data_IF_282081455455
#
_entry.id   IF_282081455455
#
_cell.length_a   1.000
_cell.length_b   1.000
_cell.length_c   1.000
_cell.angle_alpha   90.00
_cell.angle_beta   90.00
_cell.angle_gamma   90.00
#
_symmetry.space_group_name_H-M   'P 1'
#
loop_
_entity.id
_entity.type
_entity.pdbx_description
1 polymer ?
#
# COMPACT_ATOMS: atom_id res chain seq x y z
N UNK A 1 -14.91 -8.83 -13.91
CA UNK A 1 -14.55 -8.46 -12.42
C UNK A 1 -13.52 -8.43 -12.80
N UNK A 2 -12.32 -8.47 -12.61
CA UNK A 2 -10.96 -8.54 -12.57
C UNK A 2 -10.63 -7.03 -13.64
N UNK A 3 -10.87 -7.13 -14.85
CA UNK A 3 -10.67 -5.67 -15.19
C UNK A 3 -11.30 -4.84 -15.40
N UNK A 4 -12.67 -4.95 -14.79
CA UNK A 4 -13.44 -3.93 -13.91
C UNK A 4 -12.41 -3.29 -12.41
N UNK A 5 -12.02 -4.12 -11.52
CA UNK A 5 -11.31 -3.81 -10.46
C UNK A 5 -9.77 -2.84 -10.84
N UNK A 6 -9.33 -3.16 -12.23
CA UNK A 6 -8.29 -1.87 -12.52
C UNK A 6 -8.46 -1.13 -13.26
N UNK A 7 -9.93 -0.66 -13.64
CA UNK A 7 -10.47 0.08 -14.38
C UNK A 7 -11.07 1.02 -13.45
N UNK A 8 -11.89 0.21 -12.30
CA UNK A 8 -11.81 1.06 -11.07
C UNK A 8 -11.20 1.80 -10.27
N UNK A 9 -10.05 1.17 -10.19
CA UNK A 9 -8.71 1.62 -9.59
C UNK A 9 -7.98 3.15 -9.95
N UNK A 10 -8.32 2.90 -11.81
CA UNK A 10 -7.86 3.98 -12.54
C UNK A 10 -9.25 5.38 -12.48
N UNK A 11 -10.20 4.84 -12.44
CA UNK A 11 -11.03 6.26 -12.49
C UNK A 11 -10.80 6.47 -10.75
N UNK A 12 -11.14 5.55 -10.09
CA UNK A 12 -10.90 6.03 -8.53
C UNK A 12 -9.94 6.67 -7.37
N UNK A 13 -8.43 6.58 -8.73
CA UNK A 13 -7.10 7.01 -8.13
C UNK A 13 -7.38 8.66 -7.67
N UNK A 14 -7.64 9.34 -8.52
CA UNK A 14 -7.80 10.87 -7.98
C UNK A 14 -8.87 11.37 -7.08
N UNK A 15 -10.04 10.28 -6.89
CA UNK A 15 -11.32 10.70 -6.24
C UNK A 15 -10.97 10.06 -4.88
N UNK A 16 -10.63 10.56 -3.66
CA UNK A 16 -10.54 9.78 -2.42
C UNK A 16 -11.97 9.48 -1.68
N UNK A 17 -13.04 9.92 -1.93
CA UNK A 17 -14.33 9.55 -1.66
C UNK A 17 -14.62 8.40 -2.59
N UNK A 18 -14.18 7.57 -3.08
CA UNK A 18 -14.01 6.24 -3.87
C UNK A 18 -13.53 5.05 -2.86
N UNK A 19 -12.67 5.59 -2.33
CA UNK A 19 -11.96 4.15 -1.64
C UNK A 19 -12.66 3.45 -0.78
N UNK A 20 -13.56 3.58 0.00
CA UNK A 20 -14.81 2.83 0.72
C UNK A 20 -14.95 1.55 -0.32
N UNK A 21 -15.54 1.78 -1.76
CA UNK A 21 -16.00 1.08 -2.72
C UNK A 21 -14.23 0.00 -2.97
N UNK A 22 -13.56 1.01 -2.98
CA UNK A 22 -12.15 -0.45 -3.35
C UNK A 22 -11.89 -1.17 -2.63
N UNK A 23 -11.92 -1.03 -1.04
CA UNK A 23 -12.06 -1.67 0.01
C UNK A 23 -12.74 -2.71 -0.51
N UNK A 24 -14.29 -2.62 -0.52
CA UNK A 24 -14.98 -3.58 -0.06
C UNK A 24 -14.58 -4.70 -2.03
N UNK A 25 -14.78 -4.36 -2.69
CA UNK A 25 -13.98 -4.74 -3.59
C UNK A 25 -12.87 -5.65 -3.71
N UNK A 26 -11.47 -5.42 -2.96
CA UNK A 26 -10.35 -5.81 -2.91
C UNK A 26 -10.81 -6.60 -2.01
N UNK A 27 -11.66 -6.37 -0.59
CA UNK A 27 -11.64 -7.14 0.17
C UNK A 27 -12.89 -8.80 -0.25
N UNK A 28 -13.60 -8.49 -1.42
CA UNK A 28 -14.27 -9.05 -2.24
C UNK A 28 -13.76 -10.21 -2.83
N UNK A 29 -12.51 -9.57 -3.69
CA UNK A 29 -11.56 -10.58 -4.31
C UNK A 29 -10.23 -11.16 -3.63
N UNK A 30 -10.41 -10.90 -2.72
CA UNK A 30 -9.02 -11.22 -1.77
C UNK A 30 -9.46 -12.49 -0.13
N UNK A 31 -10.22 -11.67 0.30
CA UNK A 31 -10.92 -12.42 1.19
C UNK A 31 -11.61 -13.45 1.09
N UNK A 32 -12.26 -12.99 0.46
CA UNK A 32 -13.74 -13.77 0.35
C UNK A 32 -13.52 -14.94 -0.32
N UNK A 33 -12.49 -15.58 -1.05
CA UNK A 33 -12.18 -16.93 -1.99
C UNK A 33 -11.41 -17.25 -0.72
N UNK A 34 -11.83 -18.79 -0.74
CA UNK A 34 -10.47 -19.59 -0.07
C UNK A 34 -9.32 -19.35 -0.59
N UNK A 35 -8.11 -19.69 0.03
CA UNK A 35 -7.20 -19.43 -0.27
C UNK A 35 -6.39 -20.47 -2.28
N UNK A 36 -6.64 -21.33 -1.94
CA UNK A 36 -6.89 -22.27 -3.48
C UNK A 36 -7.49 -21.13 -4.56
N UNK A 37 -8.13 -20.67 -4.35
CA UNK A 37 -8.90 -20.20 -5.35
C UNK A 37 -8.86 -18.74 -5.56
N UNK A 38 -7.64 -18.22 -4.78
CA UNK A 38 -7.17 -16.81 -4.79
C UNK A 38 -5.79 -16.57 -6.31
N UNK A 39 -5.23 -17.26 -6.60
CA UNK A 39 -4.79 -17.32 -7.71
C UNK A 39 -4.91 -16.32 -9.07
N UNK A 40 -6.47 -16.42 -9.10
CA UNK A 40 -6.89 -15.22 -10.04
C UNK A 40 -6.91 -13.81 -9.88
N UNK A 41 -7.28 -13.74 -8.39
CA UNK A 41 -7.27 -12.41 -8.23
C UNK A 41 -6.22 -11.81 -7.63
N UNK A 42 -4.59 -12.88 -7.15
CA UNK A 42 -3.50 -12.56 -7.24
C UNK A 42 -3.25 -11.91 -8.67
N UNK A 43 -3.50 -13.04 -9.90
CA UNK A 43 -3.01 -12.17 -11.29
C UNK A 43 -4.02 -10.73 -11.47
N UNK A 44 -5.29 -10.58 -10.86
CA UNK A 44 -5.35 -8.90 -11.00
C UNK A 44 -4.41 -7.99 -10.38
N UNK A 45 -4.07 -8.72 -8.87
CA UNK A 45 -3.70 -7.84 -8.01
C UNK A 45 -1.45 -7.89 -9.26
N UNK A 46 -1.19 -8.72 -9.27
CA UNK A 46 0.24 -8.61 -10.62
C UNK A 46 -0.42 -7.64 -11.57
N UNK A 47 -1.20 -7.03 -11.96
CA UNK A 47 -1.55 -6.48 -13.16
C UNK A 47 -1.52 -5.18 -12.82
N UNK A 48 -1.92 -4.86 -11.40
CA UNK A 48 -1.62 -3.49 -11.40
C UNK A 48 -0.62 -3.08 -10.55
N UNK A 49 0.14 -4.09 -10.17
CA UNK A 49 1.70 -3.80 -9.26
C UNK A 49 2.83 -3.80 -10.58
N UNK A 50 2.23 -4.59 -11.83
CA UNK A 50 3.27 -4.37 -12.87
C UNK A 50 3.18 -2.69 -13.81
N UNK A 51 2.22 -2.04 -13.62
CA UNK A 51 2.01 -0.96 -14.53
C UNK A 51 2.31 0.33 -13.49
N UNK A 52 3.42 1.12 -13.71
CA UNK A 52 3.51 2.26 -12.72
C UNK A 52 2.97 3.35 -12.41
N UNK A 53 1.96 3.97 -13.61
CA UNK A 53 0.80 4.22 -13.51
C UNK A 53 -0.43 3.61 -12.87
N UNK A 54 -0.81 2.69 -12.46
CA UNK A 54 -2.12 1.81 -11.65
C UNK A 54 -1.33 2.00 -10.39
N UNK A 55 0.05 1.85 -10.05
CA UNK A 55 1.21 2.00 -8.59
C UNK A 55 0.62 3.41 -8.39
N UNK A 56 0.65 3.89 -8.91
CA UNK A 56 0.71 6.18 -8.83
C UNK A 56 -0.60 5.44 -8.10
N UNK A 57 -2.00 5.74 -9.09
CA UNK A 57 -3.56 5.88 -8.60
C UNK A 57 -3.48 4.72 -7.21
N UNK A 58 -3.02 3.73 -6.97
CA UNK A 58 -3.43 2.68 -5.78
C UNK A 58 -2.25 3.61 -4.66
N UNK A 59 -1.57 4.13 -4.81
CA UNK A 59 -0.58 4.93 -3.83
C UNK A 59 -1.89 6.22 -3.36
N UNK A 60 -2.29 7.47 -4.13
CA UNK A 60 -2.72 8.13 -4.17
C UNK A 60 -4.56 7.72 -3.70
N UNK A 61 -4.90 6.45 -3.67
CA UNK A 61 -6.15 6.15 -3.14
C UNK A 61 -5.77 5.81 -2.12
N UNK A 62 -4.73 4.90 -1.40
CA UNK A 62 -4.17 4.78 0.07
C UNK A 62 -4.08 5.85 0.81
N UNK A 63 -3.63 7.74 0.33
CA UNK A 63 -3.71 8.60 0.84
C UNK A 63 -5.03 9.03 1.36
N UNK A 64 -5.79 9.03 3.01
CA UNK A 64 -7.13 9.22 3.25
C UNK A 64 -6.75 10.77 3.17
N UNK A 65 -7.72 11.44 2.49
CA UNK A 65 -8.37 12.88 2.95
C UNK A 65 -8.38 13.61 4.75
N UNK A 66 -7.22 14.12 4.73
CA UNK A 66 -7.33 14.68 6.16
C UNK A 66 -8.19 15.32 6.80
N UNK A 67 -8.88 15.97 5.49
CA UNK A 67 -10.42 17.13 6.19
C UNK A 67 -11.77 15.96 6.23
N UNK A 68 -11.51 15.01 6.26
CA UNK A 68 -12.64 14.19 6.71
C UNK A 68 -12.43 13.60 8.31
N UNK A 69 -13.21 14.02 8.96
CA UNK A 69 -12.91 13.81 9.98
C UNK A 69 -13.22 12.75 10.52
N UNK A 70 -13.58 11.27 9.63
CA UNK A 70 -12.94 10.39 9.47
C UNK A 70 -11.68 9.63 10.13
N UNK A 71 -11.23 10.58 10.92
CA UNK A 71 -9.58 9.85 11.81
C UNK A 71 -10.04 8.70 11.53
N UNK A 72 -9.03 7.85 11.25
CA UNK A 72 -8.72 6.30 11.45
C UNK A 72 -9.46 5.05 10.48
N UNK A 73 -9.08 5.65 9.28
CA UNK A 73 -9.02 5.12 8.63
C UNK A 73 -7.52 4.38 8.23
N UNK A 74 -7.10 2.88 8.36
CA UNK A 74 -5.62 2.81 8.11
C UNK A 74 -5.17 3.01 6.68
N UNK A 75 -4.21 3.83 6.42
CA UNK A 75 -3.90 4.56 5.23
C UNK A 75 -3.54 3.38 4.22
N UNK A 76 -2.88 2.04 5.10
CA UNK A 76 -2.01 0.90 4.51
C UNK A 76 -3.16 -0.25 4.16
N UNK A 77 -4.45 0.25 4.93
CA UNK A 77 -5.19 -1.31 4.92
C UNK A 77 -5.50 -1.73 3.12
N UNK A 78 -5.72 -1.30 2.58
CA UNK A 78 -5.74 -1.59 1.16
C UNK A 78 -4.51 -2.69 0.76
N UNK A 79 -3.10 -2.18 0.93
CA UNK A 79 -1.64 -2.34 0.82
C UNK A 79 -1.57 -4.10 1.77
N UNK A 80 -1.85 -3.76 2.88
CA UNK A 80 -1.69 -4.34 3.75
C UNK A 80 -2.67 -6.05 3.47
N UNK A 81 -3.92 -5.38 3.09
CA UNK A 81 -4.88 -6.75 2.32
C UNK A 81 -3.98 -7.39 1.46
N UNK A 82 -3.53 -6.79 0.17
CA UNK A 82 -3.11 -7.25 -0.99
C UNK A 82 -1.56 -8.22 -0.26
N UNK A 83 -1.16 -7.81 0.74
CA UNK A 83 0.02 -8.43 1.10
C UNK A 83 -0.40 -9.89 1.68
N UNK A 84 -1.40 -9.44 2.31
CA UNK A 84 -1.72 -10.65 3.51
C UNK A 84 -2.19 -11.84 2.96
N UNK A 85 -2.89 -11.68 1.83
CA UNK A 85 -3.16 -12.34 1.00
C UNK A 85 -2.77 -13.39 0.03
N UNK A 86 -1.20 -12.23 0.32
CA UNK A 86 -0.16 -13.18 -1.12
C UNK A 86 0.46 -13.97 0.04
N UNK A 87 0.76 -13.39 1.44
CA UNK A 87 1.43 -14.31 2.53
C UNK A 87 0.56 -15.51 2.82
N UNK A 88 -0.61 -15.56 2.52
CA UNK A 88 -1.48 -16.49 3.01
C UNK A 88 -1.76 -17.55 1.96
N UNK A 89 -1.52 -16.93 0.69
CA UNK A 89 -1.37 -18.17 -0.46
C UNK A 89 0.29 -18.66 -0.32
N UNK A 90 1.48 -18.08 -0.43
CA UNK A 90 2.40 -18.47 -0.03
C UNK A 90 2.79 -19.55 1.28
N UNK A 91 2.25 -19.27 2.47
CA UNK A 91 2.49 -19.82 3.79
C UNK A 91 1.71 -20.87 3.51
N UNK A 92 0.37 -21.47 3.20
CA UNK A 92 -0.48 -22.60 2.86
C UNK A 92 0.37 -24.04 2.34
N UNK A 93 1.32 -23.76 2.31
CA UNK A 93 2.25 -25.08 1.46
C UNK A 93 2.16 -25.88 1.72
N UNK A 94 2.02 -26.33 3.18
CA UNK A 94 1.79 -27.88 3.95
C UNK A 94 1.41 -28.79 3.27
N UNK A 95 0.22 -28.75 2.17
CA UNK A 95 -0.09 -30.12 1.63
C UNK A 95 -0.72 -30.62 0.60
N UNK A 96 -0.67 -29.64 -0.52
CA UNK A 96 -1.02 -30.27 -1.74
C UNK A 96 -0.84 -29.30 -3.48
N UNK A 97 -0.92 -29.79 -3.91
CA UNK A 97 -0.27 -29.85 -5.53
C UNK A 97 -0.64 -28.23 -6.35
N UNK A 98 -2.31 -27.81 -6.06
CA UNK A 98 -2.76 -26.48 -6.31
C UNK A 98 -2.19 -25.44 -5.65
N UNK A 99 -1.16 -25.27 -4.30
CA UNK A 99 -0.68 -24.24 -3.53
C UNK A 99 0.37 -23.83 -4.23
N UNK A 100 1.58 -24.26 -5.04
CA UNK A 100 2.29 -23.52 -5.70
C UNK A 100 2.28 -22.91 -6.68
N UNK A 101 0.86 -22.60 -7.30
CA UNK A 101 0.36 -21.58 -8.23
C UNK A 101 -0.14 -20.25 -7.29
N UNK A 102 -0.03 -20.49 -6.11
CA UNK A 102 -0.75 -19.15 -5.04
C UNK A 102 0.61 -18.59 -4.64
N UNK A 103 1.65 -19.57 -4.27
CA UNK A 103 3.29 -18.87 -4.12
C UNK A 103 3.85 -18.37 -5.81
N UNK A 104 3.96 -19.17 -6.27
CA UNK A 104 4.20 -18.53 -7.72
C UNK A 104 3.35 -17.00 -8.29
N UNK A 105 2.43 -17.22 -8.28
CA UNK A 105 1.62 -16.04 -8.01
C UNK A 105 2.17 -14.74 -7.16
N UNK A 106 2.13 -15.37 -5.88
CA UNK A 106 2.80 -14.14 -4.64
C UNK A 106 4.29 -13.56 -5.13
N UNK A 107 5.18 -14.31 -5.55
CA UNK A 107 6.39 -13.95 -5.95
C UNK A 107 6.55 -13.37 -6.84
N UNK A 108 5.03 -13.28 -8.24
CA UNK A 108 5.27 -12.85 -9.22
C UNK A 108 4.60 -11.41 -8.79
N UNK A 109 3.84 -11.46 -7.69
CA UNK A 109 3.49 -9.96 -7.53
C UNK A 109 4.51 -8.86 -6.87
N UNK A 110 5.46 -9.68 -6.26
CA UNK A 110 6.48 -9.02 -5.46
C UNK A 110 7.31 -8.32 -6.60
N UNK A 111 8.01 -9.60 -7.83
CA UNK A 111 8.84 -8.87 -8.55
C UNK A 111 8.27 -7.59 -9.35
N UNK A 112 6.98 -7.62 -9.76
CA UNK A 112 6.30 -6.91 -10.52
C UNK A 112 6.16 -5.44 -9.72
N UNK A 113 5.69 -5.68 -8.20
CA UNK A 113 5.71 -4.50 -7.40
C UNK A 113 7.43 -3.92 -7.89
N UNK A 114 8.23 -4.81 -7.24
CA UNK A 114 9.74 -4.12 -7.23
C UNK A 114 10.29 -3.41 -8.89
N UNK A 115 9.71 -3.66 -9.37
CA UNK A 115 10.00 -3.67 -10.54
C UNK A 115 9.57 -2.28 -11.58
N UNK A 116 8.03 -2.14 -11.24
CA UNK A 116 7.76 -0.60 -11.04
C UNK A 116 8.23 0.18 -10.21
N UNK A 117 8.38 -0.29 -8.63
CA UNK A 117 9.00 1.11 -8.00
C UNK A 117 10.56 1.38 -8.34
N UNK A 118 11.33 0.19 -8.89
CA UNK A 118 12.30 0.63 -9.67
C UNK A 118 12.32 1.62 -11.12
N UNK A 119 11.23 1.67 -11.45
CA UNK A 119 11.40 2.58 -12.54
C UNK A 119 10.40 3.87 -11.95
N UNK A 120 9.83 4.24 -11.05
CA UNK A 120 9.30 5.11 -10.43
C UNK A 120 10.87 6.28 -9.28
N UNK A 121 11.84 4.83 -8.78
CA UNK A 121 12.58 5.44 -8.50
C UNK A 121 13.68 6.11 -9.35
N UNK A 122 14.17 5.51 -10.66
CA UNK A 122 15.35 5.89 -11.30
C UNK A 122 14.71 7.09 -11.92
N UNK A 123 13.97 7.98 -12.13
CA UNK A 123 13.18 9.33 -12.04
C UNK A 123 12.77 9.48 -14.13
N UNK A 124 13.09 7.94 -14.61
CA UNK A 124 12.45 8.01 -15.72
C UNK A 124 11.14 7.59 -16.01
N UNK A 125 10.38 9.08 -15.18
CA UNK A 125 8.86 9.07 -14.95
C UNK A 125 8.72 9.93 -16.03
N UNK A 126 7.70 9.53 -17.50
CA UNK A 126 7.42 10.29 -18.21
C UNK A 126 6.18 11.54 -18.03
N UNK A 127 5.83 12.27 -18.63
CA UNK A 127 4.96 13.21 -18.47
C UNK A 127 3.40 12.38 -18.23
N UNK A 128 3.43 11.40 -19.32
CA UNK A 128 2.17 10.57 -19.46
C UNK A 128 1.66 9.22 -18.72
N UNK A 129 3.11 9.07 -18.07
CA UNK A 129 2.61 8.14 -16.83
C UNK A 129 1.75 9.09 -15.09
N UNK A 130 2.06 10.43 -14.79
CA UNK A 130 1.39 10.63 -14.18
C UNK A 130 0.26 11.94 -14.35
N UNK A 131 -0.91 11.96 -14.24
CA UNK A 131 -2.03 12.80 -14.91
C UNK A 131 -2.15 13.83 -13.93
N UNK A 132 -2.21 15.23 -14.85
CA UNK A 132 -2.30 17.12 -14.35
C UNK A 132 -3.62 16.57 -13.00
N UNK A 133 -4.67 15.17 -12.69
CA UNK A 133 -5.40 15.18 -12.18
C UNK A 133 -4.36 14.65 -10.96
N UNK A 134 -4.12 13.60 -10.73
CA UNK A 134 -2.86 13.21 -10.29
C UNK A 134 -2.08 14.32 -9.14
N UNK A 135 -1.55 14.84 -10.30
CA UNK A 135 -0.34 15.99 -9.77
C UNK A 135 -1.58 16.67 -8.62
N UNK A 136 -2.10 17.35 -9.11
CA UNK A 136 -3.12 18.64 -8.71
C UNK A 136 -3.47 17.77 -7.41
N UNK A 137 -4.29 16.64 -7.14
CA UNK A 137 -4.56 15.71 -6.14
C UNK A 137 -3.42 15.82 -4.91
N UNK A 138 -2.56 15.40 -5.71
CA UNK A 138 -0.84 15.64 -4.56
C UNK A 138 -0.54 16.69 -3.64
N UNK A 139 -0.30 17.55 -5.27
CA UNK A 139 0.08 18.88 -4.46
C UNK A 139 -0.91 19.79 -3.76
N UNK A 140 -2.19 19.33 -3.83
CA UNK A 140 -3.19 20.04 -3.12
C UNK A 140 -3.37 19.25 -1.37
N UNK A 141 -2.78 17.86 -1.34
CA UNK A 141 -2.52 17.43 0.00
C UNK A 141 -1.46 17.93 0.85
N UNK A 142 -0.61 18.16 0.10
CA UNK A 142 0.98 18.56 0.50
C UNK A 142 1.38 19.67 0.17
N UNK A 143 1.50 20.82 1.29
CA UNK A 143 1.73 22.32 0.70
C UNK A 143 3.52 21.87 0.68
N UNK A 144 3.86 21.29 1.32
CA UNK A 144 5.24 21.38 1.52
C UNK A 144 5.90 19.94 1.54
N UNK A 145 6.81 19.41 0.74
CA UNK A 145 7.33 18.09 0.76
C UNK A 145 7.76 17.55 2.04
N UNK A 146 7.88 17.92 3.16
CA UNK A 146 7.71 17.49 4.40
C UNK A 146 6.73 16.76 4.74
N UNK A 147 5.54 17.20 4.25
CA UNK A 147 4.26 17.09 4.73
C UNK A 147 4.00 15.73 3.62
N UNK A 148 4.53 15.35 2.91
CA UNK A 148 4.85 13.75 2.31
C UNK A 148 5.23 12.51 2.93
N UNK A 149 6.31 13.00 4.18
CA UNK A 149 7.11 12.21 4.83
C UNK A 149 5.44 11.13 5.59
N UNK A 150 5.46 9.95 5.49
CA UNK A 150 4.97 9.05 5.77
C UNK A 150 4.68 9.15 7.30
N UNK A 151 4.02 9.81 8.03
CA UNK A 151 3.57 9.97 9.49
C UNK A 151 2.80 8.89 10.04
N UNK A 152 2.01 8.15 9.52
CA UNK A 152 1.05 6.87 10.01
C UNK A 152 1.84 5.70 10.68
N UNK A 153 1.19 5.32 11.72
CA UNK A 153 1.45 4.08 11.90
C UNK A 153 2.39 3.22 11.34
N UNK A 154 3.28 3.14 12.23
CA UNK A 154 4.35 1.69 11.50
C UNK A 154 3.24 0.39 11.35
N UNK A 155 3.30 -0.04 10.08
CA UNK A 155 2.41 -1.12 9.89
C UNK A 155 2.28 -2.06 10.01
N UNK A 156 3.10 -2.58 10.99
CA UNK A 156 3.14 -3.85 11.97
C UNK A 156 2.31 -3.68 13.08
N UNK A 157 1.00 -4.31 13.04
CA UNK A 157 0.35 -4.45 13.98
C UNK A 157 0.64 -4.88 15.65
N UNK A 158 1.96 -5.21 15.52
CA UNK A 158 2.83 -5.29 16.76
C UNK A 158 4.11 -5.15 16.60
N UNK A 159 5.18 -4.55 17.09
CA UNK A 159 6.32 -4.87 17.45
C UNK A 159 6.74 -6.06 16.80
N UNK A 160 6.10 -7.33 17.35
CA UNK A 160 6.38 -8.70 17.54
C UNK A 160 6.76 -9.50 15.94
N UNK A 161 6.56 -8.41 15.06
CA UNK A 161 6.44 -8.53 13.66
C UNK A 161 7.68 -8.03 13.17
N UNK A 162 8.72 -7.32 13.51
CA UNK A 162 9.41 -6.56 13.06
C UNK A 162 10.52 -7.75 13.26
N UNK A 163 11.53 -7.98 12.56
CA UNK A 163 12.76 -8.47 12.52
C UNK A 163 13.75 -7.72 13.82
N UNK A 164 14.74 -8.11 14.60
CA UNK A 164 15.31 -7.69 15.60
C UNK A 164 15.63 -6.35 15.24
N UNK A 165 16.65 -6.57 14.20
CA UNK A 165 17.61 -5.23 14.15
C UNK A 165 16.69 -3.95 13.64
N UNK A 166 15.43 -4.28 12.86
CA UNK A 166 14.11 -3.02 12.83
C UNK A 166 13.46 -2.41 14.13
N UNK A 167 13.54 -3.67 14.87
CA UNK A 167 12.93 -3.42 16.58
C UNK A 167 13.53 -2.30 16.89
N UNK A 168 14.92 -2.93 17.09
CA UNK A 168 15.83 -1.89 17.99
C UNK A 168 16.15 -0.38 17.44
N UNK A 169 16.40 -0.57 16.03
CA UNK A 169 16.10 1.12 15.28
C UNK A 169 14.91 1.71 15.40
N UNK A 170 13.64 0.99 15.41
CA UNK A 170 12.33 1.92 16.16
C UNK A 170 12.29 2.19 17.46
N UNK A 171 13.00 1.01 18.32
CA UNK A 171 13.16 1.82 19.67
C UNK A 171 13.87 3.35 20.17
N UNK A 172 15.10 2.99 19.18
CA UNK A 172 15.88 4.05 19.07
C UNK A 172 15.76 5.29 18.45
N UNK A 173 14.55 5.01 17.60
CA UNK A 173 14.30 6.37 16.89
C UNK A 173 12.84 6.84 17.98
N UNK A 174 12.31 6.14 18.75
CA UNK A 174 11.07 6.80 19.26
C UNK A 174 12.11 6.83 20.68
N UNK A 175 12.90 6.93 21.17
CA UNK A 175 13.48 7.77 22.27
C UNK A 175 13.75 9.15 21.82
N UNK A 176 14.71 9.04 20.49
CA UNK A 176 15.53 10.20 20.18
C UNK A 176 13.79 11.24 19.94
N UNK A 177 12.67 10.87 19.28
CA UNK A 177 11.37 11.78 19.09
C UNK A 177 11.21 12.60 20.51
N UNK A 178 10.87 11.52 21.68
CA UNK A 178 10.81 11.94 22.88
C UNK A 178 11.84 12.88 24.13
N UNK A 179 12.81 12.72 23.67
CA UNK A 179 13.78 13.50 23.78
C UNK A 179 14.03 15.18 23.32
N UNK A 180 13.89 14.80 22.13
CA UNK A 180 14.02 16.17 20.96
C UNK A 180 12.32 17.08 21.66
N UNK A 181 11.39 15.99 21.55
CA UNK A 181 10.18 17.02 22.39
C UNK A 181 9.95 17.55 23.52
N UNK A 182 10.77 17.18 25.04
CA UNK A 182 11.02 17.89 25.68
C UNK A 182 11.68 18.36 26.08
N UNK A 183 12.75 18.83 25.14
CA UNK A 183 13.48 20.19 25.23
C UNK A 183 13.08 21.75 25.18
N UNK A 184 11.84 21.83 24.21
CA UNK A 184 11.10 22.93 24.19
C UNK A 184 10.99 23.44 25.49
N UNK A 185 10.20 23.27 26.32
CA UNK A 185 9.70 24.35 27.16
C UNK A 185 10.90 24.46 29.21
N UNK A 186 11.52 25.37 28.42
CA UNK A 186 12.25 26.38 29.37
C UNK A 186 13.67 27.05 28.89
N UNK A 187 12.87 28.19 27.99
CA UNK A 187 13.94 29.14 28.59
C UNK A 187 12.55 30.56 28.48
N UNK A 188 12.54 31.80 29.85
CA UNK A 188 11.79 32.60 29.95
C UNK A 188 12.76 33.94 29.08
#
# INVERSE_FOLDING_TARGET
VYLTAIQLLRIAGAYGSLRPMLEALFHRMLLLPAAQNRTEPLKCVREILKTPERLIDLAVILYVDKSTGQGCSDEMALFRLMVDAMEECAFGVSTNSGMETGLHASVECMVALLDSLQILCSGEVTESMISDQIVSAVNSRHETLKDADYTGPLTYQSMARLPAPYRDAIVEFRQNVFETSSGSDSDG
#
